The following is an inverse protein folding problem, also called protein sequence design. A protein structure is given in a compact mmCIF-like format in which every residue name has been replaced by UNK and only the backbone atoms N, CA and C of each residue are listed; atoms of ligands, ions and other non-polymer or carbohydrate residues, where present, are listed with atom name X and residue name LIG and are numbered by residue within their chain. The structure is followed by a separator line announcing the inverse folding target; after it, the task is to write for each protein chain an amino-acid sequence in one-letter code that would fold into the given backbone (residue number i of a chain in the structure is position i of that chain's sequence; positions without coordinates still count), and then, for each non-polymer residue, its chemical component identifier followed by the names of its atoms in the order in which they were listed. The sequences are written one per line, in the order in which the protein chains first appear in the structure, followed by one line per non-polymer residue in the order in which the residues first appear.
data_IF_216018697898
#
_entry.id   IF_216018697898
#
_cell.length_a   1.000
_cell.length_b   1.000
_cell.length_c   1.000
_cell.angle_alpha   90.00
_cell.angle_beta   90.00
_cell.angle_gamma   90.00
#
_symmetry.space_group_name_H-M   'P 1'
#
loop_
_entity.id
_entity.type
_entity.pdbx_description
1 polymer ?
#
# COMPACT_ATOMS: atom_id res chain seq x y z
N UNK A 1 -17.37 -31.89 69.35
CA UNK A 1 -17.69 -30.99 68.17
C UNK A 1 -16.61 -30.35 67.27
N UNK A 2 -16.08 -30.17 68.17
CA UNK A 2 -14.72 -29.04 67.30
C UNK A 2 -13.95 -30.39 65.94
N UNK A 3 -14.08 -31.16 66.04
CA UNK A 3 -13.25 -31.71 64.53
C UNK A 3 -14.35 -32.15 63.41
N UNK A 4 -15.60 -31.96 63.82
CA UNK A 4 -16.82 -31.50 62.34
C UNK A 4 -16.44 -30.25 61.80
N UNK A 5 -16.21 -29.15 63.05
CA UNK A 5 -16.44 -27.33 62.72
C UNK A 5 -15.28 -27.54 61.64
N UNK A 6 -13.38 -28.10 62.41
CA UNK A 6 -12.30 -28.26 61.60
C UNK A 6 -12.74 -29.00 59.80
N UNK A 7 -12.95 -29.79 60.05
CA UNK A 7 -13.35 -30.59 58.59
C UNK A 7 -13.98 -29.91 57.81
N UNK A 8 -14.97 -28.82 57.91
CA UNK A 8 -16.41 -27.93 57.33
C UNK A 8 -15.61 -27.13 56.89
N UNK A 9 -14.46 -26.30 57.72
CA UNK A 9 -13.23 -25.49 57.45
C UNK A 9 -12.59 -25.76 56.32
N UNK A 10 -11.80 -26.67 56.54
CA UNK A 10 -10.86 -27.68 55.39
C UNK A 10 -12.18 -27.78 54.28
N UNK A 11 -12.88 -28.03 54.03
CA UNK A 11 -13.30 -28.13 52.87
C UNK A 11 -13.99 -26.92 52.29
N UNK A 12 -13.95 -26.12 53.20
CA UNK A 12 -14.82 -25.10 52.71
C UNK A 12 -13.53 -24.22 51.95
N UNK A 13 -12.65 -24.26 53.04
CA UNK A 13 -11.04 -23.29 52.09
C UNK A 13 -10.92 -24.06 50.66
N UNK A 14 -11.21 -25.79 51.05
CA UNK A 14 -10.29 -26.17 49.51
C UNK A 14 -11.42 -26.03 48.69
N UNK A 15 -12.67 -25.38 48.56
CA UNK A 15 -13.44 -25.02 47.60
C UNK A 15 -13.72 -23.40 47.01
N UNK A 16 -12.77 -22.78 48.15
CA UNK A 16 -12.45 -21.10 47.26
C UNK A 16 -11.35 -21.44 46.79
N UNK A 17 -10.23 -22.57 46.94
CA UNK A 17 -8.93 -22.60 46.51
C UNK A 17 -9.55 -22.96 44.95
N UNK A 18 -10.25 -24.45 45.01
CA UNK A 18 -10.49 -24.72 43.38
C UNK A 18 -11.31 -23.27 42.72
N UNK A 19 -12.18 -22.48 43.60
CA UNK A 19 -12.99 -21.49 42.76
C UNK A 19 -11.60 -20.22 42.19
N UNK A 20 -10.83 -20.46 42.93
CA UNK A 20 -9.60 -19.09 42.98
C UNK A 20 -8.87 -19.57 41.26
N UNK A 21 -8.99 -20.91 41.40
CA UNK A 21 -7.78 -21.51 39.64
C UNK A 21 -8.63 -21.28 38.55
N UNK A 22 -10.16 -21.39 38.80
CA UNK A 22 -10.70 -21.30 37.24
C UNK A 22 -11.22 -19.48 36.60
N UNK A 23 -10.46 -18.65 37.64
CA UNK A 23 -10.64 -17.24 37.03
C UNK A 23 -9.33 -17.29 36.37
N UNK A 24 -9.57 -17.72 35.38
CA UNK A 24 -8.27 -17.79 34.46
C UNK A 24 -8.43 -15.96 33.67
N UNK A 25 -7.63 -15.20 34.66
CA UNK A 25 -7.39 -14.23 33.94
C UNK A 25 -6.67 -14.57 32.39
N UNK A 26 -7.87 -14.45 31.65
CA UNK A 26 -7.41 -14.02 29.94
C UNK A 26 -6.64 -12.83 30.60
N UNK A 27 -5.02 -13.20 30.62
CA UNK A 27 -4.06 -11.97 29.89
C UNK A 27 -4.64 -11.95 28.24
N UNK A 28 -5.32 -10.15 27.70
CA UNK A 28 -5.49 -10.50 26.30
C UNK A 28 -4.00 -10.93 25.97
N UNK A 29 -3.97 -11.20 25.17
CA UNK A 29 -2.87 -11.99 24.60
C UNK A 29 -2.17 -10.54 23.55
N UNK A 30 -1.04 -10.11 24.02
CA UNK A 30 -0.56 -9.04 23.66
C UNK A 30 -0.40 -9.05 21.68
N UNK A 31 -1.57 -7.97 21.64
CA UNK A 31 -2.00 -7.73 20.26
C UNK A 31 -0.49 -7.67 19.55
N UNK A 32 -0.77 -8.30 18.10
CA UNK A 32 -0.04 -8.68 17.71
C UNK A 32 -0.16 -7.13 16.19
N UNK A 33 0.70 -6.11 16.14
CA UNK A 33 0.11 -5.12 15.25
C UNK A 33 1.28 -5.33 14.00
N UNK A 34 0.64 -5.50 12.78
CA UNK A 34 0.84 -5.30 11.33
C UNK A 34 0.60 -4.06 10.69
N UNK A 35 1.74 -3.58 10.41
CA UNK A 35 2.12 -2.15 9.81
C UNK A 35 1.71 -2.42 8.39
N UNK A 36 0.79 -1.82 7.31
CA UNK A 36 0.77 -2.01 5.54
C UNK A 36 1.29 -0.70 5.70
N UNK A 37 1.88 -0.77 4.27
CA UNK A 37 2.23 0.75 3.48
C UNK A 37 0.72 1.67 3.04
N UNK A 38 0.78 3.12 3.62
CA UNK A 38 0.09 3.62 2.73
C UNK A 38 1.01 4.90 2.35
N UNK A 39 0.89 5.17 1.04
CA UNK A 39 1.50 5.53 -0.10
C UNK A 39 0.39 6.70 -0.75
N UNK A 40 -0.61 6.86 -0.40
CA UNK A 40 -0.89 7.99 -0.68
C UNK A 40 -2.52 7.81 -1.96
N UNK A 41 -2.54 6.53 -2.68
CA UNK A 41 -3.45 6.27 -3.49
C UNK A 41 -4.63 5.86 -3.12
N UNK A 42 -5.62 6.13 -3.87
CA UNK A 42 -7.13 5.70 -3.12
C UNK A 42 -7.10 4.46 -3.43
N UNK A 43 -6.39 3.37 -4.52
CA UNK A 43 -7.14 2.06 -4.60
C UNK A 43 -6.19 1.36 -3.55
N UNK A 44 -4.78 1.52 -2.98
CA UNK A 44 -4.00 1.32 -2.17
C UNK A 44 -4.59 1.14 -0.50
N UNK A 45 -5.27 2.59 -0.56
CA UNK A 45 -6.36 3.17 1.03
C UNK A 45 -7.36 2.08 0.88
N UNK A 46 -8.30 1.66 -0.18
CA UNK A 46 -9.29 0.63 -0.11
C UNK A 46 -8.82 -0.72 -0.02
N UNK A 47 -7.58 -1.18 -0.64
CA UNK A 47 -7.27 -2.41 -0.63
C UNK A 47 -6.65 -2.65 0.97
N UNK A 48 -6.16 -1.03 1.42
CA UNK A 48 -5.92 -1.45 3.45
C UNK A 48 -6.72 -1.46 4.04
N UNK A 49 -7.88 -0.66 3.84
CA UNK A 49 -9.49 -1.08 4.67
C UNK A 49 -9.88 -2.07 4.85
N UNK A 50 -9.77 -2.72 3.22
CA UNK A 50 -10.59 -4.61 3.21
C UNK A 50 -9.48 -5.26 4.09
N UNK A 51 -8.73 -4.84 3.98
CA UNK A 51 -7.13 -5.84 4.78
C UNK A 51 -7.56 -5.89 5.84
N UNK A 52 -7.47 -4.26 6.13
CA UNK A 52 -7.91 -4.47 7.72
C UNK A 52 -9.11 -4.62 8.60
N UNK A 53 -10.45 -4.70 7.79
CA UNK A 53 -11.63 -5.12 8.16
C UNK A 53 -11.49 -6.88 8.46
N UNK A 54 -10.83 -7.14 7.16
CA UNK A 54 -10.49 -8.52 7.47
C UNK A 54 -9.46 -9.24 8.64
N UNK A 55 -8.58 -8.48 8.86
CA UNK A 55 -7.31 -8.86 10.13
C UNK A 55 -8.43 -8.81 11.39
N UNK A 56 -8.83 -7.37 11.48
CA UNK A 56 -9.20 -7.15 12.71
C UNK A 56 -10.37 -7.83 13.62
N UNK A 57 -11.29 -8.44 12.43
CA UNK A 57 -12.53 -9.00 12.66
C UNK A 57 -12.49 -10.16 12.40
N UNK A 58 -11.57 -10.49 12.16
CA UNK A 58 -11.49 -12.17 11.40
C UNK A 58 -10.29 -12.73 12.28
N UNK A 59 -9.18 -12.51 13.22
CA UNK A 59 -8.26 -13.31 13.47
C UNK A 59 -8.27 -12.52 15.15
N UNK A 60 -8.20 -13.24 16.13
CA UNK A 60 -8.07 -12.76 17.54
C UNK A 60 -6.45 -12.70 17.73
N UNK A 61 -6.30 -11.57 18.61
CA UNK A 61 -4.96 -11.67 18.70
C UNK A 61 -3.89 -10.66 17.31
N UNK A 62 -4.63 -10.27 16.29
CA UNK A 62 -3.86 -9.19 15.68
C UNK A 62 -4.48 -8.00 15.60
N UNK A 63 -3.94 -7.00 14.92
CA UNK A 63 -4.65 -5.72 14.55
C UNK A 63 -3.91 -4.94 13.01
N UNK A 64 -4.34 -4.94 12.55
CA UNK A 64 -3.57 -4.30 11.12
C UNK A 64 -3.76 -2.54 11.11
N UNK A 65 -2.28 -1.47 11.08
CA UNK A 65 -2.53 -0.10 10.94
C UNK A 65 -1.64 0.29 9.69
N UNK A 66 -1.87 1.12 9.48
CA UNK A 66 -1.58 1.80 8.23
C UNK A 66 -0.19 2.72 8.71
N UNK A 67 0.99 2.93 8.04
CA UNK A 67 1.98 3.64 7.91
C UNK A 67 1.60 5.07 7.59
N UNK A 68 2.68 5.99 7.51
CA UNK A 68 2.29 7.19 6.85
C UNK A 68 3.80 7.20 6.08
N UNK A 69 3.78 7.66 4.91
CA UNK A 69 4.63 7.64 4.58
C UNK A 69 4.78 8.28 2.64
N UNK A 70 5.78 8.51 1.86
CA UNK A 70 5.62 8.30 0.16
C UNK A 70 6.31 7.04 -0.06
N UNK A 71 5.96 5.97 -1.07
CA UNK A 71 6.36 5.08 -1.23
C UNK A 71 7.75 4.81 -1.54
N UNK A 72 8.65 5.63 -1.50
CA UNK A 72 9.88 5.41 -1.26
C UNK A 72 10.32 5.52 0.06
N UNK A 73 9.73 6.90 1.04
CA UNK A 73 10.16 6.06 2.14
C UNK A 73 9.64 5.12 2.89
N UNK A 74 8.29 4.39 2.64
CA UNK A 74 7.60 3.53 3.07
C UNK A 74 8.31 1.82 2.79
N UNK A 75 9.09 1.70 1.28
CA UNK A 75 9.75 0.85 0.74
C UNK A 75 11.39 0.51 1.69
N UNK A 76 11.38 1.91 1.99
CA UNK A 76 12.62 2.11 3.06
C UNK A 76 12.72 1.20 4.46
N UNK A 77 11.67 1.63 5.28
CA UNK A 77 11.09 1.67 6.00
C UNK A 77 10.36 0.30 6.47
N UNK A 78 10.10 -0.64 5.23
CA UNK A 78 10.34 -2.10 5.15
C UNK A 78 11.11 -2.94 5.07
N UNK A 79 12.18 -2.33 4.19
CA UNK A 79 13.60 -3.17 4.43
C UNK A 79 14.40 -2.71 6.14
N UNK A 80 13.85 -1.80 6.75
CA UNK A 80 13.99 -1.56 7.98
C UNK A 80 13.65 -2.30 9.01
N UNK A 81 12.69 -3.25 8.49
CA UNK A 81 11.66 -4.07 9.38
C UNK A 81 10.81 -3.37 10.41
N UNK A 82 10.26 -1.94 9.86
CA UNK A 82 9.61 -1.06 10.73
C UNK A 82 8.68 -0.98 9.72
N UNK A 83 7.98 -1.26 8.22
CA UNK A 83 6.96 -1.81 8.14
C UNK A 83 6.40 -2.64 7.57
N UNK A 84 5.55 -3.87 7.65
CA UNK A 84 5.26 -5.61 7.50
C UNK A 84 5.20 -5.94 5.81
N UNK A 85 4.24 -5.10 5.64
CA UNK A 85 3.57 -5.68 4.11
C UNK A 85 3.13 -4.48 3.00
N UNK A 86 3.06 -4.64 2.27
CA UNK A 86 2.66 -3.74 0.94
C UNK A 86 2.11 -4.34 0.07
N UNK A 87 1.09 -4.23 0.19
CA UNK A 87 -0.14 -4.93 -0.69
C UNK A 87 -0.65 -4.41 -1.95
N UNK A 88 -0.32 -3.17 -2.20
CA UNK A 88 -0.52 -2.72 -3.57
C UNK A 88 0.75 -2.51 -4.28
N UNK A 89 1.52 -3.66 -4.05
CA UNK A 89 3.01 -2.64 -4.40
C UNK A 89 3.76 -2.52 -6.00
N UNK A 90 3.56 -1.73 -6.58
CA UNK A 90 4.05 -1.35 -7.96
C UNK A 90 5.88 -1.72 -7.99
N UNK A 91 5.81 -3.26 -8.21
CA UNK A 91 7.07 -2.91 -8.00
C UNK A 91 8.18 -2.62 -9.66
N UNK A 92 7.91 -2.91 -10.55
CA UNK A 92 8.77 -2.02 -11.65
C UNK A 92 8.77 -0.30 -11.27
N UNK A 93 8.80 0.25 -10.04
CA UNK A 93 8.75 1.48 -9.77
C UNK A 93 10.03 1.55 -8.88
N UNK A 94 10.40 0.59 -8.14
CA UNK A 94 11.59 0.10 -7.25
C UNK A 94 12.58 -0.59 -7.87
N UNK A 95 13.24 0.66 -8.03
CA UNK A 95 14.56 0.29 -8.34
C UNK A 95 15.53 -1.49 -7.80
N UNK A 96 14.92 -1.20 -6.71
CA UNK A 96 16.32 -1.77 -5.75
C UNK A 96 15.35 -3.32 -5.53
N UNK A 97 14.28 -3.75 -6.11
CA UNK A 97 13.41 -4.48 -5.73
C UNK A 97 13.74 -6.33 -6.33
N UNK A 98 14.31 -6.37 -7.34
CA UNK A 98 15.72 -7.63 -7.46
C UNK A 98 16.45 -8.16 -6.37
N UNK A 99 17.23 -6.57 -6.07
CA UNK A 99 18.13 -6.91 -5.07
C UNK A 99 17.34 -7.35 -3.73
N UNK A 100 16.25 -6.68 -3.17
CA UNK A 100 15.84 -6.97 -2.12
C UNK A 100 15.20 -8.29 -1.36
N UNK A 101 14.73 -8.89 -3.17
CA UNK A 101 14.39 -9.97 -3.09
C UNK A 101 15.19 -10.95 -3.18
N UNK A 102 16.78 -10.80 -3.92
CA UNK A 102 17.79 -11.38 -3.41
C UNK A 102 18.15 -11.84 -1.88
N UNK A 103 18.50 -10.74 -1.60
CA UNK A 103 18.47 -10.74 0.37
C UNK A 103 17.96 -11.20 0.93
N UNK A 104 16.67 -11.42 0.37
CA UNK A 104 15.77 -12.08 1.59
C UNK A 104 14.63 -10.69 2.67
N UNK A 105 15.05 -9.36 2.17
CA UNK A 105 14.49 -8.65 2.84
C UNK A 105 13.12 -8.21 2.52
N UNK A 106 13.11 -8.71 1.32
CA UNK A 106 11.17 -8.67 0.88
C UNK A 106 10.76 -9.66 0.18
N UNK A 107 9.79 -10.50 0.65
CA UNK A 107 9.09 -11.90 0.23
C UNK A 107 7.74 -11.63 -0.68
N UNK A 108 7.70 -12.07 -1.92
CA UNK A 108 6.35 -11.75 -2.72
C UNK A 108 5.19 -12.87 -1.93
N UNK A 109 4.45 -12.36 -2.08
CA UNK A 109 3.49 -13.20 -1.41
C UNK A 109 1.93 -13.51 -2.29
N UNK A 110 1.98 -12.69 -3.77
CA UNK A 110 1.38 -13.17 -4.79
C UNK A 110 0.77 -11.99 -5.65
N UNK A 111 0.10 -12.12 -6.73
CA UNK A 111 -0.51 -10.76 -7.54
C UNK A 111 -2.32 -10.96 -7.23
N UNK A 112 -2.21 -9.40 -6.83
CA UNK A 112 -3.24 -8.62 -6.48
C UNK A 112 -4.68 -8.67 -7.36
N UNK A 113 -3.89 -7.06 -8.58
CA UNK A 113 -4.32 -6.47 -9.85
C UNK A 113 -3.14 -7.49 -11.27
N UNK A 114 -3.69 -8.43 -11.27
CA UNK A 114 -3.03 -8.95 -12.89
C UNK A 114 -2.97 -7.86 -14.11
N UNK A 115 -3.90 -7.22 -14.42
CA UNK A 115 -3.81 -6.43 -15.76
C UNK A 115 -3.52 -5.24 -15.70
N UNK A 116 -2.91 -4.59 -14.68
CA UNK A 116 -2.65 -3.27 -14.23
C UNK A 116 -1.64 -2.44 -15.18
N UNK A 117 -1.23 -1.25 -15.03
CA UNK A 117 -0.92 -0.89 -16.21
C UNK A 117 -0.43 1.01 -15.90
N UNK A 118 1.09 1.00 -15.54
CA UNK A 118 1.23 2.47 -15.68
C UNK A 118 2.06 3.24 -17.07
N UNK A 119 1.53 4.68 -17.45
CA UNK A 119 2.06 4.56 -18.15
C UNK A 119 1.61 6.50 -18.27
N UNK A 120 2.09 7.07 -19.71
CA UNK A 120 1.93 8.30 -20.04
C UNK A 120 0.74 8.22 -21.24
N UNK A 121 -0.31 8.88 -20.49
CA UNK A 121 -2.32 8.57 -21.08
C UNK A 121 -2.38 10.19 -21.97
N UNK A 122 -2.69 10.20 -23.09
CA UNK A 122 -3.37 11.34 -24.06
C UNK A 122 -4.94 11.18 -23.79
N UNK A 123 -5.86 11.95 -23.94
CA UNK A 123 -7.41 11.61 -24.01
C UNK A 123 -7.08 11.47 -25.47
N UNK A 124 -8.77 10.62 -25.44
CA UNK A 124 -8.49 9.71 -26.81
C UNK A 124 -8.96 10.78 -28.31
N UNK A 125 -8.95 11.89 -28.08
CA UNK A 125 -9.62 12.83 -28.80
C UNK A 125 -8.64 13.64 -29.26
N UNK A 126 -7.37 13.16 -28.96
CA UNK A 126 -6.24 13.91 -29.40
C UNK A 126 -5.35 13.24 -30.81
N UNK A 127 -5.70 11.55 -30.61
CA UNK A 127 -5.45 10.93 -31.55
C UNK A 127 -6.92 10.44 -32.62
N UNK A 128 -7.85 10.61 -32.10
CA UNK A 128 -8.88 9.86 -33.16
C UNK A 128 -9.74 11.23 -33.24
N UNK A 129 -10.05 12.24 -32.51
CA UNK A 129 -10.54 13.26 -32.86
C UNK A 129 -11.79 13.32 -31.82
N UNK A 130 -12.80 14.10 -31.83
CA UNK A 130 -14.42 14.08 -31.06
C UNK A 130 -15.00 14.86 -32.44
N UNK A 131 -15.80 14.20 -33.19
CA UNK A 131 -16.90 15.11 -33.89
C UNK A 131 -17.88 16.02 -33.33
N UNK A 132 -18.38 15.04 -32.68
CA UNK A 132 -19.28 15.24 -31.58
C UNK A 132 -19.29 16.52 -30.82
N UNK A 133 -18.14 17.30 -30.94
CA UNK A 133 -17.37 18.29 -29.68
C UNK A 133 -16.72 19.24 -31.11
N UNK A 134 -16.66 18.64 -31.61
CA UNK A 134 -16.29 19.34 -33.21
C UNK A 134 -14.38 19.29 -32.54
N UNK A 135 -13.81 18.69 -32.33
CA UNK A 135 -12.96 18.73 -31.83
C UNK A 135 -11.81 18.00 -33.19
N UNK A 136 -10.62 18.39 -33.72
CA UNK A 136 -10.20 17.06 -35.06
C UNK A 136 -9.18 16.51 -34.31
N UNK A 137 -8.55 15.64 -34.64
CA UNK A 137 -6.97 14.87 -34.46
C UNK A 137 -5.86 15.84 -34.50
N UNK A 138 -5.40 15.86 -33.48
CA UNK A 138 -4.11 16.84 -33.21
C UNK A 138 -3.13 16.01 -33.51
N UNK A 139 -2.91 14.66 -32.81
CA UNK A 139 -1.92 13.51 -33.10
C UNK A 139 -1.99 12.38 -33.20
N UNK A 140 -2.47 11.76 -34.67
CA UNK A 140 -3.18 10.81 -35.07
C UNK A 140 -1.76 9.68 -34.92
N UNK A 141 -1.01 9.85 -35.19
CA UNK A 141 0.30 9.29 -35.06
C UNK A 141 1.01 8.66 -33.86
N UNK A 142 0.90 9.68 -32.84
CA UNK A 142 1.31 9.71 -31.68
C UNK A 142 0.79 8.14 -31.06
N UNK A 143 1.70 7.15 -30.96
CA UNK A 143 1.84 5.89 -30.23
C UNK A 143 3.04 5.64 -29.41
N UNK A 144 4.31 6.10 -29.29
CA UNK A 144 5.54 5.67 -28.70
C UNK A 144 5.80 7.40 -27.40
N UNK A 145 6.29 6.93 -26.35
CA UNK A 145 6.60 8.21 -25.87
C UNK A 145 7.78 8.94 -26.68
N UNK A 146 8.09 8.75 -27.46
CA UNK A 146 9.27 9.17 -28.51
C UNK A 146 8.44 10.19 -29.16
N UNK A 147 7.12 9.58 -29.57
CA UNK A 147 6.78 10.82 -30.77
C UNK A 147 6.13 11.62 -29.98
N UNK A 148 5.89 12.13 -28.95
CA UNK A 148 5.25 12.90 -27.91
C UNK A 148 6.33 14.55 -28.53
N UNK A 149 7.63 14.08 -28.86
CA UNK A 149 8.43 15.14 -29.30
C UNK A 149 8.14 16.06 -30.77
N UNK A 150 7.49 15.33 -31.52
CA UNK A 150 7.07 15.52 -32.29
C UNK A 150 5.49 16.88 -32.66
N UNK A 151 4.95 16.79 -31.38
CA UNK A 151 3.64 16.85 -31.11
C UNK A 151 3.22 18.02 -29.58
N UNK A 152 4.55 18.86 -28.78
CA UNK A 152 4.97 19.38 -28.41
C UNK A 152 4.05 20.46 -27.98
N UNK A 153 3.64 21.34 -29.28
CA UNK A 153 3.28 22.33 -29.06
C UNK A 153 1.68 22.30 -28.53
N UNK A 154 1.26 21.28 -29.07
CA UNK A 154 -0.36 20.64 -28.42
C UNK A 154 -0.16 20.38 -26.86
N UNK A 155 0.80 20.35 -26.24
CA UNK A 155 0.80 20.14 -24.63
C UNK A 155 1.94 21.52 -24.20
N UNK A 156 1.69 22.93 -24.86
CA UNK A 156 2.29 23.65 -24.21
C UNK A 156 2.30 23.95 -23.29
N UNK A 157 3.45 24.01 -22.45
CA UNK A 157 4.21 24.40 -20.47
C UNK A 157 3.68 25.82 -20.66
N UNK A 158 2.72 26.33 -19.79
CA UNK A 158 2.13 27.61 -18.95
C UNK A 158 3.76 28.46 -18.88
N UNK A 159 4.63 28.34 -18.02
CA UNK A 159 5.55 28.80 -17.71
C UNK A 159 6.88 29.35 -19.00
N UNK A 160 7.45 28.26 -19.82
CA UNK A 160 7.86 28.19 -21.19
C UNK A 160 7.26 27.32 -22.04
N UNK A 161 6.62 28.62 -23.10
CA UNK A 161 5.58 28.26 -23.94
C UNK A 161 6.30 27.59 -25.49
N UNK A 162 8.26 27.29 -25.41
CA UNK A 162 8.80 26.84 -26.40
C UNK A 162 9.00 25.15 -25.94
N UNK A 163 8.09 24.67 -24.80
CA UNK A 163 8.39 23.28 -24.93
C UNK A 163 6.87 22.78 -23.87
N UNK A 164 7.13 21.21 -24.30
CA UNK A 164 5.73 20.74 -24.29
C UNK A 164 5.93 20.18 -22.07
N UNK A 165 4.51 20.03 -22.02
CA UNK A 165 4.29 19.57 -20.01
C UNK A 165 4.17 18.16 -20.36
N UNK A 166 4.83 17.80 -19.21
CA UNK A 166 4.40 16.36 -19.04
C UNK A 166 3.53 16.70 -17.61
N UNK A 167 2.64 16.18 -17.28
CA UNK A 167 1.89 15.88 -15.96
C UNK A 167 2.60 14.46 -15.54
N UNK A 168 3.79 14.66 -14.38
CA UNK A 168 4.32 13.10 -13.82
C UNK A 168 3.35 12.74 -12.56
N UNK A 169 4.00 12.06 -11.76
CA UNK A 169 3.72 11.04 -10.70
C UNK A 169 3.79 12.48 -9.36
N UNK A 170 2.60 12.12 -8.50
CA UNK A 170 3.16 13.20 -7.24
C UNK A 170 4.82 13.02 -6.41
N UNK A 171 4.97 13.88 -6.17
CA UNK A 171 6.53 14.11 -5.66
C UNK A 171 6.94 13.09 -4.52
N UNK A 172 8.38 12.03 -4.30
CA UNK A 172 8.09 11.21 -3.12
C UNK A 172 7.97 10.16 -3.75
N UNK A 173 6.58 9.60 -4.41
CA UNK A 173 6.07 8.26 -5.51
C UNK A 173 7.57 7.79 -6.19
N UNK A 174 7.52 6.40 -6.14
CA UNK A 174 9.02 6.07 -6.97
C UNK A 174 8.66 6.06 -8.57
N UNK A 175 7.53 6.35 -8.95
CA UNK A 175 7.44 6.37 -10.20
C UNK A 175 7.68 8.14 -10.72
N UNK A 176 7.46 9.13 -9.89
CA UNK A 176 8.02 10.28 -10.03
C UNK A 176 9.62 10.32 -10.33
N UNK A 177 10.38 9.58 -9.93
CA UNK A 177 11.93 9.14 -10.36
C UNK A 177 12.14 9.06 -11.75
N UNK A 178 11.01 7.85 -12.41
CA UNK A 178 11.05 7.14 -13.54
C UNK A 178 10.43 8.15 -14.09
N UNK A 179 9.54 8.93 -13.81
CA UNK A 179 9.32 10.31 -15.15
C UNK A 179 10.07 10.81 -15.22
N UNK A 180 10.75 11.75 -14.32
CA UNK A 180 12.08 12.56 -14.24
C UNK A 180 13.04 11.97 -15.44
N UNK A 181 13.46 10.79 -14.84
CA UNK A 181 14.66 10.78 -15.71
C UNK A 181 13.80 10.18 -17.48
N UNK A 182 13.04 10.32 -18.07
CA UNK A 182 12.58 10.66 -19.16
C UNK A 182 12.32 12.02 -19.49
N UNK A 183 12.58 12.88 -18.63
CA UNK A 183 12.81 14.08 -19.44
C UNK A 183 14.02 14.62 -19.85
N UNK A 184 15.36 13.92 -19.16
CA UNK A 184 16.49 13.92 -19.63
C UNK A 184 16.96 13.51 -20.64
N UNK A 185 15.74 12.45 -21.30
CA UNK A 185 16.10 11.73 -22.29
C UNK A 185 15.51 11.76 -23.85
#
# INVERSE_FOLDING_TARGET
MMKKSMVILILSLAMVVALAGCGGSQTKGEVTTITVTDNGWDSQMLHNEIAKFIVNEGYDGYELVTSTGSSTMNWQAMIAGDVDLDIESWTDNVATYPEDLEKGDVVEIGVLVQDSAQGLYVPRYVIEGDPERGIEAVAPDLVTVKDLKKYSEFFSDDEDKNKGRIYGSIPGWMADEVIHKKYEL
#
